data_IF_229469485957
#
_entry.id   IF_229469485957
#
_cell.length_a   1.000
_cell.length_b   1.000
_cell.length_c   1.000
_cell.angle_alpha   90.00
_cell.angle_beta   90.00
_cell.angle_gamma   90.00
#
_symmetry.space_group_name_H-M   'P 1'
#
loop_
_entity.id
_entity.type
_entity.pdbx_description
1 polymer ?
#
# COMPACT_ATOMS: atom_id res chain seq x y z
N UNK A 1 7.57 9.51 28.85
CA UNK A 1 8.79 9.29 27.95
C UNK A 1 9.28 8.19 27.14
N UNK A 2 9.61 8.25 25.96
CA UNK A 2 9.72 7.40 24.67
C UNK A 2 8.48 7.28 24.12
N UNK A 3 8.81 7.93 22.93
CA UNK A 3 8.44 7.53 21.64
C UNK A 3 9.50 6.95 21.23
N UNK A 4 8.76 5.45 20.06
CA UNK A 4 9.50 4.70 19.16
C UNK A 4 9.53 5.27 17.86
N UNK A 5 10.87 5.95 17.88
CA UNK A 5 11.18 6.30 16.37
C UNK A 5 11.01 4.76 15.72
N UNK A 6 10.52 4.74 14.92
CA UNK A 6 10.92 2.98 14.22
C UNK A 6 12.19 3.65 13.02
N UNK A 7 12.50 2.85 12.72
CA UNK A 7 13.82 3.33 11.71
C UNK A 7 12.86 3.19 10.52
N UNK A 8 13.10 4.39 10.12
CA UNK A 8 13.16 4.79 8.68
C UNK A 8 14.43 4.19 7.38
N UNK A 9 15.39 4.33 8.30
CA UNK A 9 16.96 3.51 7.58
C UNK A 9 16.77 2.36 7.01
N UNK A 10 15.77 1.46 6.97
CA UNK A 10 16.40 0.69 6.26
C UNK A 10 15.41 0.41 4.58
N UNK A 11 14.13 1.28 4.52
CA UNK A 11 13.95 1.09 2.83
C UNK A 11 15.00 1.93 2.16
N UNK A 12 15.89 2.53 2.76
CA UNK A 12 16.54 2.97 1.49
C UNK A 12 17.38 2.00 0.52
N UNK A 13 17.02 0.79 0.80
CA UNK A 13 18.16 0.14 -0.37
C UNK A 13 17.46 -0.25 -1.53
N UNK A 14 16.42 0.10 -2.04
CA UNK A 14 15.48 -0.50 -3.20
C UNK A 14 15.63 0.34 -4.07
N UNK A 15 15.86 2.02 -4.02
CA UNK A 15 16.55 3.01 -4.72
C UNK A 15 17.84 3.47 -4.57
N UNK A 16 18.63 2.79 -3.56
CA UNK A 16 19.66 3.06 -3.96
C UNK A 16 20.85 2.38 -4.50
N UNK A 17 20.60 1.94 -5.98
CA UNK A 17 21.32 1.48 -6.77
C UNK A 17 22.19 2.40 -7.82
N UNK A 18 23.28 3.01 -7.01
CA UNK A 18 24.17 3.52 -7.89
C UNK A 18 24.47 5.07 -8.33
N UNK A 19 23.48 5.50 -8.72
CA UNK A 19 23.29 6.85 -9.32
C UNK A 19 21.74 7.23 -8.79
N UNK A 20 21.33 7.27 -7.58
CA UNK A 20 19.12 7.41 -7.35
C UNK A 20 18.99 8.64 -7.75
N UNK A 21 18.30 8.87 -8.95
CA UNK A 21 17.85 9.87 -9.21
C UNK A 21 16.31 10.44 -8.58
N UNK A 22 16.23 9.79 -7.56
CA UNK A 22 14.99 9.99 -6.48
C UNK A 22 15.31 9.95 -5.04
N UNK A 23 15.22 11.29 -4.24
CA UNK A 23 15.68 11.21 -2.62
C UNK A 23 14.53 11.39 -1.99
N UNK A 24 14.57 10.57 -1.15
CA UNK A 24 13.35 10.33 -0.01
C UNK A 24 13.02 11.80 0.32
N UNK A 25 11.29 12.01 0.37
CA UNK A 25 11.23 13.10 1.37
C UNK A 25 11.08 13.21 2.69
N UNK A 26 11.26 14.32 3.00
CA UNK A 26 11.67 14.24 4.95
C UNK A 26 10.53 14.05 5.34
N UNK A 27 9.35 14.72 4.52
CA UNK A 27 7.83 14.51 5.45
C UNK A 27 6.85 13.57 4.63
N UNK A 28 6.20 12.77 4.68
CA UNK A 28 5.32 11.79 3.90
C UNK A 28 4.16 13.35 3.72
N UNK A 29 3.41 13.18 2.60
CA UNK A 29 2.68 13.83 2.13
C UNK A 29 1.10 13.41 1.59
N UNK A 30 1.33 12.11 1.44
CA UNK A 30 0.55 10.69 1.09
C UNK A 30 0.25 9.88 2.43
N UNK A 31 -1.54 10.12 3.04
CA UNK A 31 -2.03 9.33 3.87
C UNK A 31 -2.86 8.20 2.97
N UNK A 32 -2.12 7.22 3.91
CA UNK A 32 -3.28 5.98 4.27
C UNK A 32 -4.37 5.90 4.44
N UNK A 33 -5.82 5.38 3.69
CA UNK A 33 -6.74 5.42 4.06
C UNK A 33 -7.50 4.03 4.45
N UNK A 34 -7.54 3.53 3.36
CA UNK A 34 -7.90 2.48 3.54
C UNK A 34 -8.09 1.42 2.57
N UNK A 35 -7.54 -0.07 3.24
CA UNK A 35 -7.31 -1.55 2.24
C UNK A 35 -9.00 -2.06 2.17
N UNK A 36 -8.92 -2.91 0.81
CA UNK A 36 -10.50 -3.62 0.69
C UNK A 36 -9.76 -4.68 -0.68
N UNK A 37 -9.98 -5.81 -0.07
CA UNK A 37 -9.37 -7.20 -0.76
C UNK A 37 -10.57 -7.93 -1.14
N UNK A 38 -10.17 -8.15 -2.60
CA UNK A 38 -11.55 -8.71 -3.10
C UNK A 38 -10.39 -9.97 -3.70
N UNK A 39 -11.47 -11.17 -4.10
CA UNK A 39 -10.85 -12.45 -4.20
C UNK A 39 -9.43 -12.58 -4.89
N UNK A 40 -8.90 -11.98 -5.89
CA UNK A 40 -7.43 -11.50 -6.56
C UNK A 40 -6.25 -10.77 -6.27
N UNK A 41 -7.11 -9.49 -5.55
CA UNK A 41 -6.61 -8.45 -5.40
C UNK A 41 -6.72 -7.93 -4.06
N UNK A 42 -5.71 -6.37 -3.73
CA UNK A 42 -6.49 -5.59 -2.27
C UNK A 42 -6.11 -4.40 -3.22
N UNK A 43 -7.21 -3.55 -2.84
CA UNK A 43 -6.95 -2.02 -3.34
C UNK A 43 -6.65 -1.50 -1.92
N UNK A 44 -5.82 -0.72 -2.08
CA UNK A 44 -5.38 0.18 -1.58
C UNK A 44 -5.41 1.47 -1.87
N UNK A 45 -5.77 2.11 -0.85
CA UNK A 45 -6.60 3.83 -1.10
C UNK A 45 -5.78 4.91 0.05
N UNK A 46 -5.81 5.71 -0.97
CA UNK A 46 -4.94 6.92 -0.46
C UNK A 46 -4.83 7.73 -0.85
N UNK A 47 -4.50 9.16 0.09
CA UNK A 47 -5.15 10.68 -0.08
C UNK A 47 -3.90 11.33 -0.05
N UNK A 48 -3.59 11.92 -1.16
CA UNK A 48 -2.48 13.04 -1.75
C UNK A 48 -2.45 14.49 -0.47
N UNK A 49 -2.35 14.91 -0.11
CA UNK A 49 -1.92 16.03 0.39
C UNK A 49 -0.93 16.99 0.00
N UNK A 50 -0.53 17.29 -1.28
CA UNK A 50 0.75 18.21 -2.13
C UNK A 50 -0.12 19.53 -2.34
N UNK A 51 0.51 19.98 -2.50
CA UNK A 51 0.52 21.35 -3.18
C UNK A 51 0.55 21.77 -4.70
N UNK A 52 -0.27 22.33 -5.14
CA UNK A 52 -0.56 22.89 -6.46
C UNK A 52 0.97 22.77 -7.51
N UNK A 53 1.99 23.23 -6.55
CA UNK A 53 3.64 23.38 -6.98
C UNK A 53 4.25 21.96 -7.38
N UNK A 54 3.26 20.66 -6.67
CA UNK A 54 3.99 19.07 -6.43
C UNK A 54 3.33 18.18 -7.68
N UNK A 55 3.60 17.52 -8.48
CA UNK A 55 3.03 16.60 -9.40
C UNK A 55 3.51 15.04 -8.91
N UNK A 56 2.69 13.90 -8.73
CA UNK A 56 2.88 13.27 -8.93
C UNK A 56 2.77 12.13 -9.81
N UNK A 57 3.72 11.00 -10.03
CA UNK A 57 4.16 10.56 -11.68
C UNK A 57 3.09 8.92 -11.15
N UNK A 58 1.74 8.65 -11.30
CA UNK A 58 1.40 7.35 -10.77
C UNK A 58 1.48 6.24 -11.41
N UNK A 59 2.36 6.44 -12.44
CA UNK A 59 2.94 5.30 -13.50
C UNK A 59 3.73 5.17 -13.03
N UNK A 60 4.97 5.28 -12.00
CA UNK A 60 6.18 5.11 -11.41
C UNK A 60 6.05 4.69 -10.07
N UNK A 61 4.56 4.84 -9.39
CA UNK A 61 4.65 3.97 -7.86
C UNK A 61 4.65 2.82 -8.20
N UNK A 62 5.64 2.10 -6.83
CA UNK A 62 6.35 1.15 -6.67
C UNK A 62 5.97 1.04 -5.35
N UNK A 63 5.74 -0.64 -5.30
CA UNK A 63 5.53 -1.29 -4.06
C UNK A 63 6.30 -2.48 -3.74
N UNK A 64 6.94 -2.38 -2.53
CA UNK A 64 7.66 -3.30 -1.93
C UNK A 64 6.65 -4.05 -0.60
N UNK A 65 7.09 -5.34 -0.71
CA UNK A 65 6.33 -6.08 0.65
C UNK A 65 7.88 -6.80 1.52
N UNK A 66 7.95 -7.03 2.67
CA UNK A 66 8.95 -7.18 3.90
C UNK A 66 9.00 -8.51 3.60
N UNK A 67 10.68 -9.07 3.50
CA UNK A 67 11.79 -8.25 3.81
C UNK A 67 12.03 -7.45 2.19
N UNK A 68 12.13 -7.68 1.17
CA UNK A 68 12.95 -6.87 -0.01
C UNK A 68 12.31 -7.62 -1.41
N UNK A 69 10.61 -7.76 -1.20
CA UNK A 69 9.95 -8.07 -2.66
C UNK A 69 9.54 -7.12 -3.41
N UNK A 70 9.53 -6.97 -4.55
CA UNK A 70 8.79 -5.88 -5.82
C UNK A 70 7.45 -6.86 -5.55
N UNK A 71 6.77 -5.72 -5.39
CA UNK A 71 4.51 -5.93 -5.86
C UNK A 71 4.56 -5.15 -7.03
N UNK A 72 3.83 -5.87 -7.90
CA UNK A 72 3.22 -5.47 -8.90
C UNK A 72 2.20 -4.56 -8.55
N UNK A 73 1.96 -3.44 -9.25
CA UNK A 73 1.10 -2.29 -8.98
C UNK A 73 -0.10 -3.16 -9.90
N UNK A 74 -0.83 -3.69 -10.07
CA UNK A 74 -1.46 -4.33 -10.90
C UNK A 74 -1.95 -2.76 -11.83
N UNK A 75 -2.84 -1.73 -11.12
CA UNK A 75 -3.47 -0.82 -11.26
C UNK A 75 -3.43 0.16 -10.69
N UNK A 76 -3.17 1.18 -11.42
CA UNK A 76 -3.10 2.51 -10.89
C UNK A 76 -4.21 3.63 -11.19
N UNK A 77 -4.94 3.90 -10.42
CA UNK A 77 -6.20 4.94 -10.85
C UNK A 77 -5.93 6.22 -9.59
N UNK A 78 -5.95 7.24 -10.70
CA UNK A 78 -6.71 8.49 -9.70
C UNK A 78 -8.04 8.94 -9.61
N UNK A 79 -8.83 8.96 -8.66
CA UNK A 79 -9.87 9.76 -8.95
C UNK A 79 -10.25 11.21 -8.24
N UNK A 80 -10.74 11.74 -9.68
CA UNK A 80 -10.26 13.19 -9.33
C UNK A 80 -11.79 13.52 -8.37
N UNK A 81 -12.53 13.52 -8.32
CA UNK A 81 -13.93 13.62 -7.76
C UNK A 81 -13.56 13.67 -5.98
N UNK A 82 -12.96 12.95 -5.50
CA UNK A 82 -12.54 12.60 -4.07
C UNK A 82 -10.71 12.66 -4.33
N UNK A 83 -10.22 13.08 -4.81
CA UNK A 83 -8.95 13.36 -4.27
C UNK A 83 -8.08 11.71 -4.24
N UNK A 84 -8.56 11.12 -4.38
CA UNK A 84 -7.94 9.82 -4.11
C UNK A 84 -7.01 8.85 -5.26
N UNK A 85 -6.08 8.21 -4.53
CA UNK A 85 -5.08 7.35 -5.60
C UNK A 85 -5.73 5.65 -5.10
N UNK A 86 -6.00 5.06 -5.57
CA UNK A 86 -6.10 3.54 -5.95
C UNK A 86 -5.21 2.54 -6.41
N UNK A 87 -4.41 2.02 -5.85
CA UNK A 87 -3.70 0.86 -6.30
C UNK A 87 -3.85 -0.49 -5.70
N UNK A 88 -3.88 -1.44 -7.14
CA UNK A 88 -3.91 -2.68 -6.70
C UNK A 88 -3.16 -3.37 -7.25
N UNK A 89 -2.73 -4.36 -5.76
CA UNK A 89 -2.25 -5.40 -5.60
C UNK A 89 -2.55 -7.20 -5.61
N UNK A 90 -1.60 -7.83 -5.86
CA UNK A 90 -1.81 -9.01 -5.64
C UNK A 90 -2.62 -9.29 -4.32
N UNK A 91 -3.95 -10.27 -3.96
CA UNK A 91 -3.93 -10.69 -2.80
C UNK A 91 -2.80 -11.22 -2.14
N UNK A 92 -1.90 -12.20 -2.74
CA UNK A 92 -0.86 -12.56 -1.72
C UNK A 92 0.06 -12.06 -1.65
N UNK A 93 -0.09 -10.25 -1.14
CA UNK A 93 0.18 -9.70 -0.21
C UNK A 93 -0.71 -9.05 0.81
N UNK A 94 -1.77 -9.40 0.62
CA UNK A 94 -2.47 -8.70 2.29
C UNK A 94 -1.89 -9.04 3.78
N UNK A 95 -1.33 -9.78 3.77
CA UNK A 95 -0.42 -10.50 5.12
C UNK A 95 1.07 -10.39 5.54
N UNK A 96 1.19 -9.31 4.36
CA UNK A 96 2.37 -8.48 4.55
C UNK A 96 2.74 -7.54 4.68
N UNK A 97 3.48 -6.65 5.33
CA UNK A 97 4.00 -5.24 5.46
C UNK A 97 4.57 -4.65 3.88
N UNK A 98 3.81 -3.74 3.19
CA UNK A 98 3.92 -3.23 2.36
C UNK A 98 4.18 -2.25 2.49
N UNK A 99 5.47 -1.55 1.62
CA UNK A 99 5.99 -0.41 1.34
C UNK A 99 5.60 0.23 0.01
N UNK A 100 4.84 1.35 -0.45
CA UNK A 100 4.30 1.86 -1.24
C UNK A 100 5.31 2.91 -1.39
N UNK A 101 5.63 3.51 -2.63
CA UNK A 101 6.66 4.50 -3.34
C UNK A 101 5.83 5.52 -4.25
N UNK A 102 5.99 6.71 -4.27
CA UNK A 102 5.05 8.03 -4.77
C UNK A 102 6.49 8.76 -5.07
N UNK A 103 6.86 8.56 -6.56
CA UNK A 103 7.30 9.41 -6.79
C UNK A 103 7.08 10.64 -7.60
N UNK A 104 7.86 11.77 -7.46
CA UNK A 104 7.30 13.28 -7.92
C UNK A 104 8.02 13.94 -9.01
N UNK A 105 7.69 14.64 -9.57
CA UNK A 105 8.64 15.31 -10.75
C UNK A 105 9.72 15.82 -10.20
N UNK A 106 9.79 16.38 -8.96
CA UNK A 106 10.82 17.11 -8.00
C UNK A 106 12.32 16.33 -7.76
N UNK A 107 12.27 14.91 -8.39
CA UNK A 107 13.36 13.90 -7.84
C UNK A 107 13.23 13.82 -6.68
N UNK A 108 12.10 13.98 -5.82
CA UNK A 108 11.81 12.98 -4.68
C UNK A 108 10.76 12.14 -4.62
N UNK A 109 10.60 11.46 -3.31
CA UNK A 109 9.49 10.54 -3.79
C UNK A 109 8.91 9.88 -1.91
N UNK A 110 7.59 9.77 -1.52
CA UNK A 110 7.20 9.65 -0.55
C UNK A 110 7.28 8.27 -0.47
N UNK A 111 7.39 7.78 0.65
CA UNK A 111 6.86 6.34 1.45
C UNK A 111 5.83 6.46 2.29
N UNK A 112 4.79 5.37 2.33
CA UNK A 112 4.00 4.93 2.47
C UNK A 112 4.20 3.40 3.61
N UNK A 113 4.05 3.02 4.60
CA UNK A 113 3.92 1.92 5.14
C UNK A 113 2.22 1.65 5.70
N UNK A 114 2.19 0.61 4.86
CA UNK A 114 0.69 0.14 5.42
C UNK A 114 1.10 -1.74 5.77
N UNK A 115 0.39 -1.46 7.24
CA UNK A 115 0.85 -2.47 8.09
C UNK A 115 -0.78 -4.20 7.08
N UNK A 116 0.03 -5.36 7.83
CA UNK A 116 -1.02 -6.02 7.15
C UNK A 116 -2.23 -6.08 7.43
N UNK A 117 -3.27 -6.60 6.39
CA UNK A 117 -4.31 -6.31 7.09
C UNK A 117 -5.12 -8.19 7.33
N UNK A 118 -4.91 -8.91 8.62
CA UNK A 118 -6.00 -9.93 8.48
C UNK A 118 -6.97 -10.19 7.78
N UNK A 119 -6.61 -11.03 6.68
CA UNK A 119 -7.81 -11.64 6.66
C UNK A 119 -8.96 -12.08 6.94
N UNK A 120 -10.14 -11.06 6.86
CA UNK A 120 -11.08 -11.19 7.70
C UNK A 120 -11.79 -12.68 8.00
N UNK A 121 -11.36 -12.91 9.24
CA UNK A 121 -11.55 -14.13 9.95
C UNK A 121 -13.25 -14.53 9.53
N UNK A 122 -13.91 -15.47 8.60
CA UNK A 122 -15.11 -15.92 8.35
C UNK A 122 -15.56 -15.30 10.12
N UNK A 123 -16.38 -14.89 10.05
CA UNK A 123 -17.59 -14.33 11.24
C UNK A 123 -18.19 -16.24 11.73
N UNK A 124 -18.10 -16.59 13.22
CA UNK A 124 -18.06 -17.80 13.62
C UNK A 124 -19.87 -18.41 13.15
N UNK A 125 -21.26 -17.48 12.67
CA UNK A 125 -22.43 -17.48 12.19
C UNK A 125 -22.39 -17.98 10.95
N UNK A 126 -21.46 -18.02 10.13
CA UNK A 126 -21.23 -19.24 8.83
C UNK A 126 -21.50 -20.79 8.99
N UNK A 127 -21.01 -20.84 10.28
CA UNK A 127 -20.44 -22.73 9.85
C UNK A 127 -22.21 -23.11 10.46
N UNK A 128 -23.32 -22.36 10.66
CA UNK A 128 -24.32 -23.15 11.17
C UNK A 128 -25.28 -23.90 9.97
N UNK A 129 -24.87 -24.13 8.67
CA UNK A 129 -26.20 -24.03 7.60
C UNK A 129 -25.31 -25.26 6.38
N UNK A 130 -24.96 -26.27 7.36
CA UNK A 130 -24.68 -28.01 6.49
C UNK A 130 -25.06 -29.13 7.54
N UNK A 131 -26.18 -29.48 8.60
CA UNK A 131 -26.23 -30.21 8.80
C UNK A 131 -27.99 -30.96 9.24
N UNK A 132 -28.72 -30.16 7.84
CA UNK A 132 -30.58 -30.80 7.49
C UNK A 132 -30.53 -31.09 6.34
N UNK A 133 -30.25 -32.16 5.57
CA UNK A 133 -30.68 -33.36 4.53
C UNK A 133 -29.88 -34.64 4.63
N UNK A 134 -30.36 -35.45 5.91
CA UNK A 134 -29.68 -36.66 5.59
C UNK A 134 -31.23 -37.34 6.16
N UNK A 135 -32.47 -37.65 5.61
CA UNK A 135 -32.99 -38.81 6.20
C UNK A 135 -33.68 -39.77 5.04
N UNK A 136 -32.89 -40.96 5.36
CA UNK A 136 -33.41 -41.79 4.42
C UNK A 136 -34.90 -41.98 3.89
#
# INVERSE_FOLDING_TARGET
MRGGTSDISQISQAMQGGDGIFSAAEHTKINFKNTVCLYDYCAYIFSPQIGPEETLLPFLIMAEAFPNELVEVKKAVYQPDTGEIILNVDQKYQDRLITFMFPTCDNTYYAVQVAPQPAAFPSAEDITATSAELNP
#
